data_IF_010654989976
#
_entry.id   IF_010654989976
#
_cell.length_a   1.000
_cell.length_b   1.000
_cell.length_c   1.000
_cell.angle_alpha   90.00
_cell.angle_beta   90.00
_cell.angle_gamma   90.00
#
_symmetry.space_group_name_H-M   'P 1'
#
loop_
_entity.id
_entity.type
_entity.pdbx_description
1 polymer ?
#
# COMPACT_ATOMS: atom_id res chain seq x y z
N UNK A 1 -9.39 23.22 -2.41
CA UNK A 1 -11.13 22.94 -2.61
C UNK A 1 -11.27 21.38 -3.15
N UNK A 2 -11.96 20.73 -3.15
CA UNK A 2 -12.14 19.05 -3.68
C UNK A 2 -12.89 19.85 -5.06
N UNK A 3 -12.50 19.02 -6.31
CA UNK A 3 -13.62 19.42 -7.24
C UNK A 3 -14.84 18.85 -7.18
N UNK A 4 -15.34 18.18 -6.01
CA UNK A 4 -16.51 17.96 -6.12
C UNK A 4 -17.15 18.45 -4.74
N UNK A 5 -18.41 19.03 -5.05
CA UNK A 5 -19.51 19.02 -3.73
C UNK A 5 -19.93 18.38 -3.30
N UNK A 6 -19.50 17.83 -2.47
CA UNK A 6 -20.88 16.33 -2.02
C UNK A 6 -21.95 16.89 -1.51
N UNK A 7 -22.02 18.30 -0.90
CA UNK A 7 -22.80 18.54 -0.20
C UNK A 7 -24.68 18.81 -0.85
N UNK A 8 -24.65 18.87 -2.02
CA UNK A 8 -25.43 18.92 -2.88
C UNK A 8 -25.12 17.57 -3.73
N UNK A 9 -26.84 17.24 -3.99
CA UNK A 9 -27.03 15.54 -4.59
C UNK A 9 -26.61 15.36 -6.15
N UNK A 10 -26.31 16.46 -6.93
CA UNK A 10 -25.97 16.50 -8.40
C UNK A 10 -24.00 16.43 -8.46
N UNK A 11 -23.71 17.23 -7.42
CA UNK A 11 -22.07 17.11 -7.04
C UNK A 11 -21.84 15.17 -6.62
N UNK A 12 -22.38 15.25 -5.93
CA UNK A 12 -22.12 13.73 -5.04
C UNK A 12 -22.78 12.82 -6.48
N UNK A 13 -23.35 13.12 -7.07
CA UNK A 13 -23.59 12.41 -8.17
C UNK A 13 -22.22 12.12 -9.26
N UNK A 14 -22.38 12.83 -9.46
CA UNK A 14 -21.18 13.46 -10.40
C UNK A 14 -19.86 12.83 -9.77
N UNK A 15 -19.37 12.96 -8.38
CA UNK A 15 -18.52 12.07 -7.82
C UNK A 15 -18.81 10.52 -8.05
N UNK A 16 -19.78 10.31 -7.84
CA UNK A 16 -20.13 8.89 -7.57
C UNK A 16 -19.58 8.34 -9.17
N UNK A 17 -19.98 9.23 -10.01
CA UNK A 17 -19.61 8.91 -11.73
C UNK A 17 -18.27 8.95 -12.06
N UNK A 18 -17.50 9.76 -11.66
CA UNK A 18 -15.99 10.32 -11.82
C UNK A 18 -15.36 8.51 -11.20
N UNK A 19 -15.88 8.24 -10.09
CA UNK A 19 -15.15 7.14 -9.43
C UNK A 19 -15.28 5.74 -10.19
N UNK A 20 -16.89 5.71 -10.33
CA UNK A 20 -16.89 4.52 -11.29
C UNK A 20 -15.95 4.50 -12.23
N UNK A 21 -16.24 5.48 -13.12
CA UNK A 21 -15.47 5.64 -14.09
C UNK A 21 -13.66 6.04 -14.56
N UNK A 22 -13.10 6.70 -13.47
CA UNK A 22 -12.28 7.11 -13.80
C UNK A 22 -11.13 6.68 -13.15
N UNK A 23 -11.62 5.98 -11.92
CA UNK A 23 -10.77 4.88 -11.14
C UNK A 23 -11.01 3.37 -11.41
N UNK A 24 -11.71 3.41 -12.15
CA UNK A 24 -12.47 1.60 -12.93
C UNK A 24 -12.82 1.38 -11.74
N UNK A 25 -13.81 2.16 -10.73
CA UNK A 25 -14.38 1.89 -9.06
C UNK A 25 -15.46 0.22 -9.58
N UNK A 26 -15.84 0.34 -10.86
CA UNK A 26 -17.01 -0.76 -10.73
C UNK A 26 -16.35 -2.01 -10.78
N UNK A 27 -15.50 -2.06 -10.64
CA UNK A 27 -13.97 -3.65 -10.93
C UNK A 27 -14.32 -3.81 -9.05
N UNK A 28 -14.75 -2.92 -8.40
CA UNK A 28 -14.65 -2.73 -6.62
C UNK A 28 -15.81 -2.81 -5.82
N UNK A 29 -17.06 -2.81 -6.93
CA UNK A 29 -18.72 -2.75 -6.13
C UNK A 29 -18.47 -4.14 -5.34
N UNK A 30 -18.76 -5.45 -6.05
CA UNK A 30 -18.45 -6.70 -5.71
C UNK A 30 -17.07 -7.63 -5.07
N UNK A 31 -15.79 -6.70 -5.26
CA UNK A 31 -15.03 -7.70 -4.91
C UNK A 31 -13.58 -6.69 -4.51
N UNK A 32 -13.61 -6.99 -3.16
CA UNK A 32 -13.01 -5.84 -1.80
C UNK A 32 -11.30 -6.26 -1.85
N UNK A 33 -10.65 -7.33 -2.21
CA UNK A 33 -9.63 -7.83 -2.26
C UNK A 33 -8.72 -7.61 -0.50
N UNK A 34 -9.71 -8.12 0.38
CA UNK A 34 -9.58 -7.86 1.84
C UNK A 34 -9.22 -9.07 2.48
N UNK A 35 -8.06 -8.75 3.05
CA UNK A 35 -7.55 -9.98 3.85
C UNK A 35 -6.68 -9.29 4.82
N UNK A 36 -7.41 -10.31 6.32
CA UNK A 36 -6.99 -10.01 7.24
C UNK A 36 -4.95 -10.16 7.47
N UNK A 37 -4.37 -9.64 8.12
CA UNK A 37 -3.15 -9.24 8.15
C UNK A 37 -2.80 -9.65 9.24
N UNK A 38 -3.48 -9.33 10.87
CA UNK A 38 -3.73 -9.76 12.04
C UNK A 38 -5.23 -9.82 12.29
N UNK A 39 -5.66 -9.56 13.98
CA UNK A 39 -6.67 -9.33 14.65
C UNK A 39 -7.00 -7.83 14.44
N UNK A 40 -6.18 -7.39 14.64
CA UNK A 40 -5.94 -5.67 14.51
C UNK A 40 -5.90 -5.16 12.92
N UNK A 41 -5.45 -5.20 12.22
CA UNK A 41 -4.99 -4.95 10.47
C UNK A 41 -5.68 -5.52 9.73
N UNK A 42 -6.63 -5.17 8.79
CA UNK A 42 -7.57 -5.70 7.34
C UNK A 42 -6.55 -4.93 6.29
N UNK A 43 -6.02 -5.54 5.38
CA UNK A 43 -5.49 -4.88 3.87
C UNK A 43 -6.77 -4.84 3.09
N UNK A 44 -6.64 -4.00 2.39
CA UNK A 44 -7.51 -4.14 1.11
C UNK A 44 -7.47 -3.54 0.10
N UNK A 45 -8.53 -3.33 -1.39
CA UNK A 45 -8.32 -2.55 -2.24
C UNK A 45 -9.59 -1.31 -2.14
N UNK A 46 -9.67 -0.35 -3.01
CA UNK A 46 -10.04 0.95 -2.32
C UNK A 46 -11.47 0.66 -2.25
N UNK A 47 -11.97 1.07 -1.04
CA UNK A 47 -13.32 0.82 -0.38
C UNK A 47 -14.05 1.91 -1.17
N UNK A 48 -15.22 1.18 -1.36
CA UNK A 48 -16.85 2.42 -1.36
C UNK A 48 -17.36 2.58 -0.35
N UNK A 49 -17.87 3.63 -0.21
CA UNK A 49 -18.77 4.58 0.59
C UNK A 49 -19.56 3.72 1.46
N UNK A 50 -20.06 2.41 1.00
CA UNK A 50 -21.48 1.85 1.98
C UNK A 50 -20.48 0.25 2.01
N UNK A 51 -18.80 -0.17 1.22
CA UNK A 51 -17.86 -1.05 2.09
C UNK A 51 -17.68 -0.39 3.32
N UNK A 52 -17.22 0.50 3.39
CA UNK A 52 -16.64 1.45 4.55
C UNK A 52 -18.03 1.15 5.81
N UNK A 53 -19.19 1.26 5.34
CA UNK A 53 -20.60 1.33 6.65
C UNK A 53 -20.00 0.00 6.73
N UNK A 54 -20.22 -1.02 6.02
CA UNK A 54 -20.10 -2.17 6.28
C UNK A 54 -18.57 -2.42 7.58
N UNK A 55 -17.33 -2.20 7.12
CA UNK A 55 -16.16 -2.45 8.27
C UNK A 55 -16.20 -1.88 9.48
N UNK A 56 -16.88 0.13 9.82
CA UNK A 56 -17.63 0.21 10.31
C UNK A 56 -18.21 -0.66 11.37
N UNK A 57 -19.10 -1.30 10.78
CA UNK A 57 -20.20 -2.62 11.93
C UNK A 57 -19.17 -3.65 12.35
N UNK A 58 -18.08 -4.00 11.32
CA UNK A 58 -17.31 -5.02 12.10
C UNK A 58 -16.11 -4.31 13.19
N UNK A 59 -16.19 -2.98 13.33
CA UNK A 59 -15.49 -2.19 13.90
C UNK A 59 -14.38 -1.74 13.69
N UNK A 60 -14.05 -1.84 12.88
CA UNK A 60 -12.70 -1.00 11.74
C UNK A 60 -13.50 0.63 12.54
N UNK A 61 -11.80 1.29 12.51
CA UNK A 61 -12.08 2.71 13.48
C UNK A 61 -10.94 3.26 12.93
N UNK A 62 -10.28 2.95 11.97
CA UNK A 62 -9.59 3.84 11.07
C UNK A 62 -9.60 2.99 9.92
N UNK A 63 -9.61 4.33 8.91
CA UNK A 63 -8.93 3.88 7.82
C UNK A 63 -7.84 4.76 7.10
N UNK A 64 -6.69 3.64 6.39
CA UNK A 64 -5.60 4.18 6.15
C UNK A 64 -5.51 4.10 4.53
N UNK A 65 -5.36 5.45 3.93
CA UNK A 65 -5.47 5.30 2.42
C UNK A 65 -4.19 5.93 1.70
N UNK A 66 -3.43 4.84 1.44
CA UNK A 66 -2.46 4.76 0.59
C UNK A 66 -2.16 5.10 -0.75
N UNK A 67 -2.70 6.02 -1.13
CA UNK A 67 -2.98 7.14 -2.20
C UNK A 67 -3.01 8.22 -2.32
N UNK A 68 -2.01 8.73 -3.25
CA UNK A 68 -2.44 10.36 -3.39
C UNK A 68 -3.54 10.66 -4.02
N UNK A 69 -3.20 12.33 -4.18
CA UNK A 69 -4.77 12.39 -5.16
C UNK A 69 -5.68 12.92 -4.29
N UNK A 70 -5.45 13.92 -3.56
CA UNK A 70 -6.14 14.62 -2.77
C UNK A 70 -7.30 15.83 -3.21
N UNK A 71 -7.75 15.47 -4.60
CA UNK A 71 -8.48 16.45 -5.04
C UNK A 71 -9.50 15.27 -6.05
N UNK A 72 -9.10 14.24 -6.20
CA UNK A 72 -9.60 13.17 -6.57
C UNK A 72 -11.13 12.79 -6.40
N UNK A 73 -12.11 12.30 -6.80
CA UNK A 73 -13.18 11.97 -6.60
C UNK A 73 -13.01 10.48 -5.73
N UNK A 74 -12.52 9.61 -5.33
CA UNK A 74 -11.83 8.41 -4.39
C UNK A 74 -11.84 9.24 -3.25
N UNK A 75 -10.60 10.04 -3.05
CA UNK A 75 -10.50 10.56 -1.91
C UNK A 75 -11.90 11.48 -0.77
N UNK A 76 -12.29 12.02 -1.59
CA UNK A 76 -13.71 12.78 -1.59
C UNK A 76 -14.64 12.40 -1.64
N UNK A 77 -15.13 11.27 -1.52
CA UNK A 77 -16.20 10.17 -1.30
C UNK A 77 -15.54 9.60 -0.18
N UNK A 78 -14.47 8.71 0.10
CA UNK A 78 -13.65 8.26 0.73
C UNK A 78 -13.94 9.33 2.57
N UNK A 79 -13.04 10.16 2.30
CA UNK A 79 -12.84 11.53 3.27
C UNK A 79 -14.33 11.58 4.00
N UNK A 80 -15.79 12.16 2.78
CA UNK A 80 -16.83 12.21 3.75
C UNK A 80 -17.45 11.04 3.97
N UNK A 81 -17.48 9.59 3.82
CA UNK A 81 -17.64 8.49 4.21
C UNK A 81 -17.20 8.22 5.72
N UNK A 82 -15.87 8.29 5.98
CA UNK A 82 -14.88 8.28 7.12
C UNK A 82 -15.82 9.56 8.31
N UNK A 83 -16.02 10.53 8.11
CA UNK A 83 -16.60 11.37 8.32
C UNK A 83 -18.01 11.46 9.05
N UNK A 84 -18.75 10.50 7.96
CA UNK A 84 -19.68 10.76 8.45
C UNK A 84 -20.19 9.31 9.08
N UNK A 85 -19.68 8.12 8.99
CA UNK A 85 -19.13 7.08 9.56
C UNK A 85 -18.62 7.34 11.72
N UNK A 86 -17.85 8.37 11.51
CA UNK A 86 -16.82 8.62 12.63
C UNK A 86 -15.83 7.56 12.71
N UNK A 87 -15.33 7.48 11.27
CA UNK A 87 -14.17 6.77 11.70
C UNK A 87 -12.47 7.67 10.82
N UNK A 88 -11.69 7.66 11.79
CA UNK A 88 -10.34 8.32 11.71
C UNK A 88 -10.17 7.73 10.14
N UNK A 89 -10.02 8.70 8.87
CA UNK A 89 -8.95 9.08 7.79
C UNK A 89 -7.47 9.22 8.16
N UNK A 90 -6.29 8.37 7.91
CA UNK A 90 -4.76 8.61 7.82
C UNK A 90 -4.82 8.43 6.49
N UNK A 91 -4.29 9.43 5.79
CA UNK A 91 -3.45 9.91 4.68
C UNK A 91 -1.94 9.43 4.59
N UNK A 92 -1.45 8.30 4.07
CA UNK A 92 -0.20 7.84 4.08
C UNK A 92 0.23 7.47 3.04
N UNK A 93 0.58 8.85 2.04
CA UNK A 93 1.22 8.48 0.22
C UNK A 93 2.03 7.03 0.18
N UNK A 94 2.05 6.44 -0.51
CA UNK A 94 2.90 5.25 -0.83
C UNK A 94 3.36 5.19 -2.33
N UNK A 95 4.08 4.71 -3.20
CA UNK A 95 4.75 4.54 -4.16
C UNK A 95 4.94 3.03 -4.11
N UNK A 96 3.90 2.67 -5.53
CA UNK A 96 4.01 1.10 -5.69
C UNK A 96 5.01 0.46 -6.72
N UNK A 97 6.19 1.11 -7.45
CA UNK A 97 7.19 0.74 -7.69
C UNK A 97 8.55 1.84 -7.93
N UNK A 98 8.78 2.77 -6.41
CA UNK A 98 9.75 2.84 -5.85
C UNK A 98 10.03 2.39 -4.33
N UNK A 99 11.50 2.45 -4.17
CA UNK A 99 12.65 2.29 -2.54
C UNK A 99 11.37 3.63 -2.09
N UNK A 100 11.00 3.41 -1.09
CA UNK A 100 10.53 3.87 0.20
C UNK A 100 11.68 5.16 0.22
N UNK A 101 11.20 5.94 0.86
CA UNK A 101 12.40 6.94 1.34
C UNK A 101 12.64 6.07 3.08
N UNK A 102 14.08 6.85 3.89
CA UNK A 102 14.00 6.52 5.48
C UNK A 102 12.92 7.27 5.38
N UNK A 103 12.47 8.17 5.56
CA UNK A 103 11.34 8.75 6.07
C UNK A 103 10.26 8.72 5.93
N UNK A 104 9.49 7.66 4.80
CA UNK A 104 8.24 7.06 4.60
C UNK A 104 8.59 5.62 5.33
N UNK A 105 9.60 4.95 5.56
CA UNK A 105 9.61 3.72 6.46
C UNK A 105 9.44 4.37 7.71
N UNK A 106 10.65 5.07 8.45
CA UNK A 106 9.92 5.51 9.68
C UNK A 106 8.83 6.31 10.18
N UNK A 107 8.07 7.14 9.44
CA UNK A 107 6.82 7.35 9.28
C UNK A 107 5.73 6.41 9.34
N UNK A 108 5.79 5.32 8.51
CA UNK A 108 5.11 3.99 8.89
C UNK A 108 5.25 3.34 9.87
N UNK A 109 6.11 3.34 10.96
CA UNK A 109 6.46 2.74 11.74
C UNK A 109 5.64 3.68 12.63
N UNK A 110 5.66 5.15 12.60
CA UNK A 110 5.11 5.91 13.85
C UNK A 110 3.48 5.89 13.35
N UNK A 111 3.22 6.05 12.23
CA UNK A 111 1.61 5.72 12.36
C UNK A 111 1.25 4.21 12.89
N UNK A 112 2.33 3.26 12.74
CA UNK A 112 1.22 2.30 13.07
C UNK A 112 1.49 2.10 14.80
N UNK A 113 2.33 2.67 15.54
CA UNK A 113 2.27 3.29 16.65
C UNK A 113 1.59 3.92 17.09
N UNK A 114 0.72 4.64 16.34
CA UNK A 114 0.22 5.61 16.74
C UNK A 114 -1.72 5.62 16.61
N UNK A 115 -1.91 5.31 15.57
CA UNK A 115 -3.26 4.74 15.07
C UNK A 115 -4.28 4.14 16.08
N UNK A 116 -5.52 4.38 16.18
CA UNK A 116 -6.65 3.28 16.22
C UNK A 116 -6.88 1.93 15.87
N UNK A 117 -6.87 1.07 16.60
CA UNK A 117 -6.89 -0.27 15.92
C UNK A 117 -8.50 -0.85 16.50
N UNK A 118 -8.84 -2.03 15.89
CA UNK A 118 -8.71 -2.14 14.45
C UNK A 118 -8.88 -1.11 12.98
N UNK A 119 -7.88 -1.67 11.97
CA UNK A 119 -8.03 -0.58 10.99
C UNK A 119 -7.97 -1.35 9.61
N UNK A 120 -8.25 -0.42 8.83
CA UNK A 120 -8.48 -1.12 7.48
C UNK A 120 -6.93 0.36 6.58
N UNK A 121 -5.95 -0.98 5.71
CA UNK A 121 -5.49 -0.36 5.54
C UNK A 121 -5.68 -0.57 3.10
N UNK A 122 -5.59 -0.09 3.15
CA UNK A 122 -5.65 0.43 1.35
C UNK A 122 -4.92 1.10 0.30
N UNK A 123 -4.95 0.45 -0.53
CA UNK A 123 -4.59 1.60 -2.01
C UNK A 123 -5.49 0.91 -2.82
N UNK A 124 -5.27 1.51 -4.74
CA UNK A 124 -6.27 0.95 -5.52
C UNK A 124 -6.67 -0.64 -6.00
N UNK A 125 -5.72 -1.31 -5.67
CA UNK A 125 -5.87 -2.85 -6.13
C UNK A 125 -5.63 -3.64 -4.56
N UNK A 126 -5.52 -2.96 -3.39
CA UNK A 126 -4.87 -3.82 -2.41
C UNK A 126 -3.60 -4.69 -2.18
N UNK A 127 -3.00 -4.78 -3.56
CA UNK A 127 -1.84 -5.50 -3.75
C UNK A 127 -0.50 -4.41 -3.30
N UNK A 128 0.30 -3.83 -4.46
CA UNK A 128 1.50 -3.22 -3.93
C UNK A 128 1.74 -2.60 -3.47
N UNK A 129 1.21 -1.36 -2.84
CA UNK A 129 1.15 -0.30 -1.68
C UNK A 129 0.55 -0.86 -0.52
N UNK A 130 -0.20 -1.63 -0.59
CA UNK A 130 -0.77 -2.39 0.93
C UNK A 130 -0.09 -2.85 1.05
N UNK A 131 0.66 -3.99 -0.25
CA UNK A 131 1.33 -4.69 0.00
C UNK A 131 2.89 -4.54 1.29
N UNK A 132 3.54 -3.53 0.36
CA UNK A 132 4.88 -2.91 1.25
C UNK A 132 4.20 -2.72 2.71
N UNK A 133 3.27 -1.93 2.69
CA UNK A 133 2.38 -1.44 3.90
C UNK A 133 2.68 -2.43 5.05
N UNK A 134 2.04 -3.56 4.51
CA UNK A 134 1.39 -4.84 5.48
C UNK A 134 2.86 -5.62 5.80
N UNK A 135 3.81 -5.98 5.03
CA UNK A 135 4.96 -6.09 5.27
C UNK A 135 5.62 -4.89 6.56
N UNK A 136 6.07 -3.82 6.56
CA UNK A 136 6.21 -2.70 7.46
C UNK A 136 5.31 -3.35 8.62
N UNK A 137 4.36 -3.19 8.70
CA UNK A 137 2.98 -3.52 10.09
C UNK A 137 3.21 -4.74 10.53
N UNK A 138 3.87 -5.99 9.44
CA UNK A 138 3.81 -7.56 10.49
C UNK A 138 5.50 -7.35 11.17
N UNK A 139 6.10 -6.66 10.55
CA UNK A 139 7.30 -6.45 11.17
C UNK A 139 7.38 -5.61 12.26
N UNK A 140 7.19 -4.06 12.02
CA UNK A 140 7.33 -3.36 13.38
C UNK A 140 5.75 -3.26 14.65
N UNK A 141 4.75 -3.76 13.94
CA UNK A 141 3.78 -4.05 15.10
C UNK A 141 3.82 -5.59 15.59
N UNK A 142 3.84 -6.39 14.88
CA UNK A 142 3.71 -7.99 15.30
C UNK A 142 4.99 -8.47 15.53
N UNK A 143 6.75 -8.01 15.22
CA UNK A 143 7.37 -7.75 15.85
C UNK A 143 7.85 -9.74 14.58
N UNK A 144 7.52 -9.50 13.65
CA UNK A 144 7.87 -10.67 11.98
C UNK A 144 9.21 -10.01 11.72
N UNK A 145 10.14 -11.08 11.67
CA UNK A 145 11.44 -11.02 11.15
C UNK A 145 10.77 -10.55 9.49
N UNK A 146 11.55 -10.01 9.04
CA UNK A 146 11.49 -9.37 7.45
C UNK A 146 11.15 -10.52 6.31
N UNK A 147 12.35 -11.11 6.28
CA UNK A 147 11.92 -12.51 5.73
C UNK A 147 10.32 -13.29 5.79
N UNK A 148 9.73 -13.53 6.89
CA UNK A 148 8.41 -13.93 6.80
C UNK A 148 7.25 -12.78 6.80
N UNK A 149 7.45 -11.57 7.36
CA UNK A 149 6.58 -11.03 6.78
C UNK A 149 6.70 -10.47 5.08
N UNK A 150 7.67 -10.69 4.65
CA UNK A 150 7.60 -10.80 2.81
C UNK A 150 6.54 -11.79 2.34
N UNK A 151 5.90 -12.56 3.01
CA UNK A 151 4.53 -13.19 2.71
C UNK A 151 3.74 -12.44 2.06
N UNK A 152 3.47 -11.14 2.58
CA UNK A 152 2.46 -10.20 2.19
C UNK A 152 2.65 -9.41 1.05
N UNK A 153 3.77 -9.69 0.12
CA UNK A 153 4.10 -9.48 -0.85
C UNK A 153 4.24 -10.66 -2.16
N UNK A 154 2.72 -11.17 -2.61
CA UNK A 154 2.76 -12.38 -3.08
C UNK A 154 1.21 -12.68 -3.80
N UNK A 155 1.34 -13.35 -4.64
CA UNK A 155 0.32 -13.70 -5.91
C UNK A 155 -1.17 -13.77 -5.06
N UNK A 156 -1.31 -14.12 -3.86
CA UNK A 156 -2.14 -14.45 -3.35
C UNK A 156 -2.79 -12.53 -2.87
N UNK A 157 -2.33 -12.07 -2.67
CA UNK A 157 -2.74 -10.86 -2.95
C UNK A 157 -3.22 -9.77 -4.22
N UNK A 158 -2.32 -10.26 -5.27
CA UNK A 158 -2.10 -9.52 -6.86
C UNK A 158 -1.06 -9.36 -6.89
N UNK A 159 -0.25 -9.42 -5.82
CA UNK A 159 1.01 -8.92 -6.02
C UNK A 159 2.16 -9.58 -7.23
N UNK A 160 2.68 -9.02 -8.36
CA UNK A 160 3.68 -9.08 -9.10
C UNK A 160 4.99 -8.84 -9.18
N UNK A 161 5.80 -9.93 -8.61
CA UNK A 161 7.58 -9.36 -8.58
C UNK A 161 7.79 -9.22 -9.95
N UNK A 162 7.79 -10.06 -11.33
CA UNK A 162 8.34 -10.16 -12.27
C UNK A 162 8.28 -8.52 -13.09
N UNK A 163 7.24 -7.61 -12.77
CA UNK A 163 7.30 -6.51 -12.86
C UNK A 163 7.90 -5.26 -12.60
N UNK A 164 7.88 -3.98 -12.60
CA UNK A 164 8.33 -2.78 -11.92
C UNK A 164 8.24 -2.53 -10.57
N UNK A 165 6.49 -3.77 -9.97
CA UNK A 165 6.77 -3.75 -8.77
C UNK A 165 7.25 -4.54 -7.97
N UNK A 166 8.47 -5.88 -8.63
CA UNK A 166 9.42 -6.24 -7.84
C UNK A 166 10.40 -5.65 -6.64
N UNK A 167 10.48 -4.07 -7.23
CA UNK A 167 11.42 -3.15 -6.66
C UNK A 167 11.15 -3.26 -4.98
N UNK A 168 9.91 -3.46 -5.14
CA UNK A 168 9.31 -3.47 -3.63
C UNK A 168 9.66 -4.70 -2.44
N UNK A 169 9.36 -6.30 -3.39
CA UNK A 169 10.95 -7.02 -2.60
C UNK A 169 11.91 -6.94 -2.87
N UNK A 170 12.24 -6.48 -3.71
CA UNK A 170 14.09 -5.77 -3.88
C UNK A 170 14.41 -5.49 -3.13
N UNK A 171 13.83 -4.31 -2.04
CA UNK A 171 14.29 -3.61 -0.73
C UNK A 171 14.28 -4.48 0.43
N UNK A 172 13.40 -5.67 0.42
CA UNK A 172 13.88 -6.14 1.44
C UNK A 172 14.51 -7.60 1.28
N UNK A 173 14.70 -8.14 -0.03
CA UNK A 173 16.13 -8.90 -0.30
C UNK A 173 17.51 -8.12 0.02
N UNK A 174 17.79 -6.52 -0.51
CA UNK A 174 18.77 -5.96 -0.21
C UNK A 174 18.70 -6.10 1.60
N UNK A 175 18.45 -5.71 2.49
CA UNK A 175 18.28 -5.67 3.43
C UNK A 175 18.88 -7.19 4.21
N UNK A 176 18.16 -8.21 3.77
CA UNK A 176 18.52 -9.88 4.10
C UNK A 176 19.82 -10.07 3.46
N UNK A 177 20.45 -10.01 2.18
CA UNK A 177 21.57 -9.39 1.99
C UNK A 177 22.90 -9.23 2.20
N UNK A 178 22.38 -7.51 2.69
CA UNK A 178 23.41 -6.65 3.34
C UNK A 178 23.61 -5.84 4.84
N UNK A 179 22.15 -6.35 5.51
CA UNK A 179 22.20 -5.80 6.46
C UNK A 179 21.66 -6.85 7.75
N UNK A 180 20.47 -8.08 7.50
CA UNK A 180 20.31 -9.33 8.61
C UNK A 180 21.90 -9.70 9.31
N UNK A 181 22.45 -10.38 7.83
CA UNK A 181 23.55 -10.88 7.92
C UNK A 181 25.24 -10.14 8.79
N UNK A 182 24.77 -9.09 9.39
CA UNK A 182 25.51 -7.89 10.09
C UNK A 182 25.01 -7.74 11.22
N UNK A 183 23.80 -8.32 11.57
CA UNK A 183 23.41 -8.50 12.79
C UNK A 183 22.35 -7.04 12.86
N UNK A 184 22.28 -6.51 11.93
CA UNK A 184 21.23 -4.91 12.13
C UNK A 184 20.02 -5.16 11.99
N UNK A 185 19.32 -4.71 12.58
CA UNK A 185 17.56 -4.99 12.40
C UNK A 185 17.69 -3.78 10.95
N UNK A 186 16.02 -4.13 10.58
CA UNK A 186 15.76 -3.58 9.66
C UNK A 186 15.87 -1.59 9.88
N UNK A 187 15.63 -1.19 10.42
CA UNK A 187 15.48 -0.14 10.81
C UNK A 187 16.77 0.23 10.99
N UNK A 188 17.71 0.21 11.69
CA UNK A 188 18.96 0.07 11.31
C UNK A 188 19.99 0.33 10.27
N UNK A 189 19.25 -1.03 9.25
CA UNK A 189 19.85 -0.84 8.13
C UNK A 189 19.55 0.14 7.24
N UNK A 190 18.13 0.71 7.17
CA UNK A 190 17.36 1.97 6.60
C UNK A 190 18.10 3.31 7.23
N UNK A 191 18.44 3.52 8.25
CA UNK A 191 19.10 4.35 8.47
C UNK A 191 20.70 4.12 8.49
N UNK A 192 21.48 3.60 8.46
CA UNK A 192 22.27 3.58 7.47
C UNK A 192 22.82 4.09 5.94
N UNK A 193 24.24 4.49 5.95
CA UNK A 193 24.18 4.87 4.48
C UNK A 193 24.37 4.13 3.33
N UNK A 194 24.42 2.46 3.76
CA UNK A 194 23.74 1.33 2.95
C UNK A 194 22.38 1.46 2.30
N UNK A 195 21.51 2.07 2.82
CA UNK A 195 20.04 2.39 1.97
C UNK A 195 20.33 3.99 1.36
N UNK A 196 20.28 3.46 0.26
CA UNK A 196 20.26 4.48 -0.49
C UNK A 196 18.90 3.90 -1.96
N UNK A 197 18.12 5.00 -1.35
CA UNK A 197 16.85 4.71 -2.52
C UNK A 197 16.82 4.42 -4.21
N UNK A 198 17.83 5.59 -4.41
CA UNK A 198 18.46 6.17 -5.75
C UNK A 198 19.18 4.88 -6.31
N UNK A 199 20.09 4.53 -5.42
CA UNK A 199 20.90 3.28 -5.94
C UNK A 199 20.31 1.99 -6.14
N UNK A 200 19.25 1.73 -4.76
CA UNK A 200 18.96 0.81 -4.80
C UNK A 200 17.83 0.29 -6.01
N UNK A 201 16.84 1.55 -6.59
CA UNK A 201 16.34 1.54 -7.70
C UNK A 201 16.77 1.33 -8.70
N UNK A 202 18.34 2.34 -8.60
CA UNK A 202 19.23 1.76 -10.54
C UNK A 202 19.72 0.47 -10.39
N UNK A 203 19.55 -0.06 -9.40
CA UNK A 203 20.34 -1.30 -9.23
C UNK A 203 19.14 -2.53 -9.67
N UNK A 204 18.14 -2.30 -9.01
CA UNK A 204 16.99 -3.23 -9.34
C UNK A 204 16.84 -3.07 -11.10
N UNK A 205 16.58 -1.58 -11.27
CA UNK A 205 16.61 -1.72 -12.79
C UNK A 205 17.67 -2.03 -13.96
N UNK A 206 18.61 -1.77 -13.68
CA UNK A 206 19.58 -2.70 -14.80
C UNK A 206 19.55 -4.37 -14.00
N UNK A 207 19.24 -4.68 -13.38
CA UNK A 207 18.78 -6.33 -13.11
C UNK A 207 17.66 -6.60 -13.72
N UNK A 208 16.66 -6.04 -13.67
CA UNK A 208 15.48 -6.24 -14.48
C UNK A 208 15.85 -6.40 -16.50
N UNK A 209 16.03 -5.17 -16.77
CA UNK A 209 16.44 -5.09 -18.10
C UNK A 209 17.40 -6.21 -18.13
N UNK A 210 18.46 -6.49 -17.57
CA UNK A 210 19.43 -7.65 -17.83
C UNK A 210 18.52 -9.15 -18.11
N UNK A 211 17.28 -9.42 -17.35
CA UNK A 211 16.68 -10.51 -17.15
C UNK A 211 15.97 -10.40 -18.79
N UNK A 212 14.99 -9.18 -19.05
CA UNK A 212 14.21 -9.11 -19.73
C UNK A 212 14.88 -9.71 -21.24
N UNK A 213 16.63 -9.17 -21.57
CA UNK A 213 17.39 -9.36 -22.94
C UNK A 213 17.45 -10.62 -22.76
N UNK A 214 17.77 -11.69 -21.51
CA UNK A 214 17.98 -12.46 -21.79
C UNK A 214 17.08 -13.44 -22.15
N UNK A 215 15.62 -13.18 -21.53
CA UNK A 215 14.83 -13.86 -21.64
C UNK A 215 13.82 -13.92 -23.22
N UNK A 216 14.03 -12.86 -23.84
CA UNK A 216 14.03 -12.58 -25.44
C UNK A 216 14.80 -13.23 -25.91
N UNK A 217 16.29 -13.55 -26.14
CA UNK A 217 17.27 -13.83 -26.66
C UNK A 217 16.67 -15.92 -26.53
N UNK A 218 16.84 -15.87 -25.35
CA UNK A 218 15.86 -17.50 -24.98
C UNK A 218 14.77 -18.12 -26.28
N UNK A 219 13.86 -16.71 -25.99
CA UNK A 219 12.68 -17.15 -27.21
C UNK A 219 12.56 -17.17 -28.36
N UNK A 220 14.09 -16.81 -28.72
CA UNK A 220 14.63 -16.32 -30.45
C UNK A 220 15.08 -17.42 -30.77
N UNK A 221 15.72 -18.60 -30.06
CA UNK A 221 16.32 -20.06 -30.18
C UNK A 221 14.97 -20.71 -30.16
#
# INVERSE_FOLDING_TARGET
>A
MTQFDLTTFFGRLKAYLDYLWTDHAWLRLGFMNDHWVSDELVRANQPWPFQLKLWKKRGIKTVINLRGGFDTSTHALERDACERLGMTMVDFVVTSREVPSRARVLGARQMFDTIEYPALIHCKSGADRAGIMSVLYAHFRLGQPIREAMAQLSPKYLHVKAGLTGVLDYVFERYLAEGEPKGQSFLQWVESDAYDPVAIKKDFRANWWGTLLTEKLARRE
#
